data_IF_181653948470
#
_entry.id   IF_181653948470
#
_cell.length_a   1.000
_cell.length_b   1.000
_cell.length_c   1.000
_cell.angle_alpha   90.00
_cell.angle_beta   90.00
_cell.angle_gamma   90.00
#
_symmetry.space_group_name_H-M   'P 1'
#
loop_
_entity.id
_entity.type
_entity.pdbx_description
1 polymer ?
#
# COMPACT_ATOMS: atom_id res chain seq x y z
N UNK A 1 1.31 -1.60 7.42
CA UNK A 1 0.36 -0.80 6.68
C UNK A 1 1.41 -0.80 5.47
N UNK A 2 0.43 -0.62 4.16
CA UNK A 2 1.63 -0.18 2.90
C UNK A 2 1.35 1.00 3.07
N UNK A 3 2.15 2.28 3.38
CA UNK A 3 1.87 3.83 3.75
C UNK A 3 2.52 4.44 1.91
N UNK A 4 2.40 5.51 1.63
CA UNK A 4 2.66 6.49 0.80
C UNK A 4 4.53 6.11 0.02
N UNK A 5 4.77 6.24 1.26
CA UNK A 5 6.42 5.50 0.84
C UNK A 5 6.35 4.47 0.62
N UNK A 6 6.00 3.36 1.12
CA UNK A 6 6.17 1.59 0.99
C UNK A 6 5.92 2.03 -0.45
N UNK A 7 4.25 2.34 -1.14
CA UNK A 7 4.23 2.22 -2.64
C UNK A 7 4.86 2.48 -3.18
N UNK A 8 5.34 4.06 -2.97
CA UNK A 8 6.30 4.85 -3.90
C UNK A 8 7.51 3.79 -4.51
N UNK A 9 8.12 3.59 -3.26
CA UNK A 9 9.38 2.30 -3.22
C UNK A 9 8.98 1.10 -3.86
N UNK A 10 8.11 0.55 -3.91
CA UNK A 10 7.81 -0.74 -4.62
C UNK A 10 7.46 -0.38 -6.80
N UNK A 11 7.22 1.20 -7.14
CA UNK A 11 7.10 1.42 -8.13
C UNK A 11 8.33 1.57 -8.36
N UNK A 12 9.57 2.54 -8.07
CA UNK A 12 10.88 2.50 -8.11
C UNK A 12 11.38 1.52 -8.69
N UNK A 13 11.33 0.43 -7.39
CA UNK A 13 11.63 -0.82 -7.53
C UNK A 13 11.65 -1.53 -8.90
N UNK A 14 10.25 -1.84 -9.37
CA UNK A 14 9.74 -2.12 -10.68
C UNK A 14 10.38 -1.50 -11.62
N UNK A 15 10.62 -0.11 -11.88
CA UNK A 15 11.14 0.54 -12.90
C UNK A 15 12.63 0.26 -12.95
N UNK A 16 13.27 -0.09 -12.11
CA UNK A 16 14.82 -0.47 -12.09
C UNK A 16 14.86 -1.83 -11.92
N UNK A 17 14.25 -2.91 -11.99
CA UNK A 17 14.34 -4.01 -12.50
C UNK A 17 13.95 -3.88 -14.33
N UNK A 18 13.49 -3.11 -14.79
CA UNK A 18 12.37 -2.90 -16.14
C UNK A 18 14.10 -2.38 -16.87
N UNK A 19 14.86 -1.71 -16.04
CA UNK A 19 15.86 -1.72 -16.91
C UNK A 19 17.21 -2.25 -16.83
N UNK A 20 17.19 -3.53 -15.68
CA UNK A 20 18.22 -3.97 -15.85
C UNK A 20 17.80 -5.53 -16.20
N UNK A 21 16.51 -5.79 -17.11
CA UNK A 21 16.08 -6.49 -17.90
C UNK A 21 16.19 -6.25 -19.50
N UNK A 22 16.42 -4.31 -19.40
CA UNK A 22 16.50 -4.19 -20.74
C UNK A 22 15.34 -3.69 -21.56
N UNK A 23 14.10 -3.55 -21.10
CA UNK A 23 13.04 -3.43 -21.96
C UNK A 23 13.03 -1.96 -22.32
N UNK A 24 13.49 -1.18 -21.06
CA UNK A 24 14.05 -0.14 -22.41
C UNK A 24 14.92 0.25 -22.93
N UNK A 25 14.51 1.28 -24.11
CA UNK A 25 15.56 1.15 -25.25
C UNK A 25 16.91 2.37 -24.70
N UNK A 26 18.04 2.03 -25.35
CA UNK A 26 18.70 2.62 -24.65
C UNK A 26 19.06 4.41 -24.84
N UNK A 27 17.98 5.22 -25.56
CA UNK A 27 17.96 6.06 -25.78
C UNK A 27 17.29 6.54 -24.26
N UNK A 28 16.17 5.86 -23.64
CA UNK A 28 15.51 6.00 -22.90
C UNK A 28 16.03 5.59 -21.08
N UNK A 29 16.86 4.53 -21.58
CA UNK A 29 17.75 4.51 -19.87
C UNK A 29 18.22 5.07 -19.04
N UNK A 30 19.19 5.52 -19.91
CA UNK A 30 20.09 7.26 -18.82
C UNK A 30 18.84 7.97 -18.41
N UNK A 31 17.70 8.37 -18.90
CA UNK A 31 16.56 9.49 -18.32
C UNK A 31 15.92 8.37 -17.15
N UNK A 32 15.57 7.18 -17.47
CA UNK A 32 14.98 6.60 -16.75
C UNK A 32 15.36 6.70 -15.36
N UNK A 33 16.89 5.99 -15.24
CA UNK A 33 17.67 5.99 -14.12
C UNK A 33 17.83 7.19 -13.38
N UNK A 34 18.24 8.48 -13.67
CA UNK A 34 18.18 9.65 -13.08
C UNK A 34 16.66 9.58 -12.52
N UNK A 35 15.56 9.75 -12.85
CA UNK A 35 14.32 9.38 -12.91
C UNK A 35 14.26 8.79 -11.03
N UNK A 36 14.78 7.71 -11.23
CA UNK A 36 14.70 6.61 -10.16
C UNK A 36 15.55 6.81 -9.34
N UNK A 37 17.19 7.69 -9.36
CA UNK A 37 17.53 8.19 -8.48
C UNK A 37 17.46 9.32 -7.84
N UNK A 38 16.42 10.51 -8.64
CA UNK A 38 15.63 11.39 -7.78
C UNK A 38 14.44 10.94 -6.99
N UNK A 39 13.98 10.14 -7.59
CA UNK A 39 12.90 9.68 -6.86
C UNK A 39 12.88 9.05 -5.64
N UNK A 40 14.38 8.17 -5.73
CA UNK A 40 15.42 7.07 -4.39
C UNK A 40 15.71 8.88 -3.19
N UNK A 41 16.22 9.59 -3.45
CA UNK A 41 16.56 10.54 -2.82
C UNK A 41 15.74 11.97 -2.40
N UNK A 42 14.22 11.90 -3.23
CA UNK A 42 12.93 12.23 -2.19
C UNK A 42 12.70 11.69 -1.32
N UNK A 43 12.61 9.91 -1.37
CA UNK A 43 12.33 9.21 -0.43
C UNK A 43 13.17 8.85 0.53
N UNK A 44 14.45 9.46 0.53
CA UNK A 44 15.33 9.02 1.66
C UNK A 44 15.02 10.12 2.60
N UNK A 45 14.45 11.44 2.06
CA UNK A 45 14.36 12.17 2.79
C UNK A 45 12.79 12.45 3.52
N UNK A 46 12.11 12.15 2.52
CA UNK A 46 10.58 12.16 3.24
C UNK A 46 10.65 10.85 3.70
N UNK A 47 10.60 10.28 5.29
CA UNK A 47 10.69 9.11 5.89
C UNK A 47 9.58 9.63 7.22
N UNK A 48 9.18 8.07 7.29
CA UNK A 48 8.15 7.82 8.58
C UNK A 48 8.98 8.59 10.01
N UNK A 49 8.21 9.44 10.72
CA UNK A 49 8.69 9.97 12.05
C UNK A 49 8.46 8.93 12.93
N UNK A 50 9.43 7.93 13.49
CA UNK A 50 8.92 7.12 14.55
C UNK A 50 9.06 7.31 16.09
N UNK A 51 9.97 8.55 15.82
CA UNK A 51 10.53 9.01 17.18
C UNK A 51 9.37 9.62 17.54
N UNK A 52 8.10 10.42 16.94
CA UNK A 52 7.36 10.93 17.54
C UNK A 52 6.15 10.41 17.86
N UNK A 53 6.56 9.08 18.72
CA UNK A 53 5.41 8.24 19.33
C UNK A 53 4.48 8.60 20.12
N UNK A 54 4.00 10.25 20.14
CA UNK A 54 2.78 10.64 21.36
C UNK A 54 1.59 11.09 20.18
N UNK A 55 1.84 11.08 18.57
CA UNK A 55 1.11 11.13 17.52
C UNK A 55 0.44 9.72 16.53
N UNK A 56 -0.55 9.90 16.86
CA UNK A 56 -1.31 8.47 16.12
C UNK A 56 -0.94 7.48 15.29
N UNK A 57 -0.81 8.82 14.35
CA UNK A 57 -0.43 8.91 13.25
C UNK A 57 1.07 9.43 12.83
N UNK A 58 1.98 8.12 12.09
CA UNK A 58 3.27 9.30 12.42
C UNK A 58 3.85 9.71 11.51
N UNK A 59 4.47 11.20 11.49
CA UNK A 59 4.13 11.91 10.37
C UNK A 59 5.71 11.92 8.87
N UNK A 60 5.40 12.58 8.71
CA UNK A 60 6.72 12.88 7.74
C UNK A 60 7.97 13.76 8.53
N UNK A 61 9.28 12.90 8.33
CA UNK A 61 10.48 13.66 8.67
C UNK A 61 10.67 14.89 8.01
N UNK A 62 11.11 14.78 6.45
CA UNK A 62 11.09 15.18 5.61
C UNK A 62 10.58 17.21 5.38
N UNK A 63 9.38 16.45 5.88
CA UNK A 63 8.52 18.29 5.81
C UNK A 63 9.12 18.72 6.89
N UNK A 64 9.54 18.68 7.41
CA UNK A 64 10.05 19.80 8.92
C UNK A 64 9.03 19.52 10.03
N UNK A 65 9.48 20.64 10.98
CA UNK A 65 8.47 21.01 11.89
C UNK A 65 8.37 22.67 11.34
N UNK A 66 7.31 22.59 11.95
CA UNK A 66 6.73 24.21 11.92
C UNK A 66 6.43 24.77 13.92
N UNK A 67 6.28 25.98 14.19
CA UNK A 67 6.37 26.33 15.45
C UNK A 67 7.31 26.56 16.44
N UNK A 68 7.58 27.36 17.33
CA UNK A 68 8.32 26.91 18.41
C UNK A 68 8.08 25.21 18.96
N UNK A 69 7.43 24.88 19.14
CA UNK A 69 7.00 23.40 19.78
C UNK A 69 7.72 22.21 18.34
N UNK A 70 8.71 22.38 17.56
CA UNK A 70 8.85 21.49 16.65
C UNK A 70 7.53 20.45 16.31
N UNK A 71 6.44 21.34 15.62
CA UNK A 71 4.90 20.22 15.74
C UNK A 71 5.33 19.78 14.02
N UNK A 72 5.07 18.59 13.45
CA UNK A 72 5.38 18.34 12.97
C UNK A 72 4.57 18.85 10.96
N UNK A 73 5.06 19.22 10.11
CA UNK A 73 4.36 19.84 9.21
C UNK A 73 3.03 19.08 8.63
N UNK A 74 3.01 17.65 8.79
CA UNK A 74 2.28 16.55 8.05
C UNK A 74 1.93 15.92 9.57
N UNK A 75 0.21 15.42 9.82
CA UNK A 75 -0.29 14.24 10.83
C UNK A 75 0.73 13.11 10.33
N UNK A 76 0.77 12.70 9.17
CA UNK A 76 0.68 11.49 8.30
C UNK A 76 1.53 11.43 7.60
N UNK A 77 2.75 10.19 7.30
CA UNK A 77 3.42 10.05 6.56
C UNK A 77 2.03 10.50 4.59
N UNK A 78 1.71 9.51 4.75
CA UNK A 78 0.46 9.78 3.42
C UNK A 78 -0.06 10.90 3.60
N UNK A 79 0.36 12.01 4.28
CA UNK A 79 -0.03 13.46 3.82
C UNK A 79 0.65 14.49 3.17
N UNK A 80 2.35 13.77 3.10
CA UNK A 80 3.24 14.40 2.79
C UNK A 80 3.15 14.99 1.21
N UNK A 81 2.79 16.41 1.18
CA UNK A 81 3.06 16.81 -0.38
C UNK A 81 3.88 16.37 -1.27
N UNK A 82 4.95 16.24 -0.58
CA UNK A 82 5.98 15.96 -1.94
C UNK A 82 6.03 14.20 -2.48
N UNK A 83 5.67 13.60 -1.48
CA UNK A 83 5.42 11.73 -1.84
C UNK A 83 3.66 11.57 -2.13
N UNK A 84 2.70 12.82 -2.02
CA UNK A 84 1.45 13.07 -3.20
C UNK A 84 1.85 13.09 -4.64
N UNK A 85 2.91 14.20 -4.31
CA UNK A 85 3.23 14.76 -5.61
C UNK A 85 3.76 13.43 -6.63
N UNK A 86 4.80 12.80 -6.05
CA UNK A 86 5.90 11.89 -6.53
C UNK A 86 4.49 10.40 -7.04
N UNK A 87 3.76 10.24 -5.95
CA UNK A 87 2.71 8.93 -6.13
C UNK A 87 1.88 9.48 -7.68
N UNK A 88 1.47 11.04 -7.40
CA UNK A 88 0.89 11.08 -8.82
C UNK A 88 1.54 10.70 -10.48
N UNK A 89 3.28 11.04 -10.18
CA UNK A 89 4.11 11.15 -10.91
C UNK A 89 3.80 9.25 -11.99
N UNK A 90 3.82 8.74 -10.75
CA UNK A 90 3.62 7.22 -10.78
C UNK A 90 2.35 6.65 -11.11
N UNK A 91 1.23 7.47 -11.32
CA UNK A 91 0.09 6.88 -11.58
C UNK A 91 -1.01 6.59 -10.26
N UNK A 92 -0.68 7.04 -8.78
CA UNK A 92 -1.75 6.84 -7.88
C UNK A 92 -3.13 7.05 -8.20
N UNK A 93 -4.30 6.93 -8.28
CA UNK A 93 -5.28 6.66 -8.62
C UNK A 93 -6.10 6.91 -6.64
N UNK A 94 -7.18 7.82 -6.42
CA UNK A 94 -7.86 7.91 -5.59
C UNK A 94 -8.50 6.56 -5.11
N UNK A 95 -8.27 5.27 -5.77
CA UNK A 95 -8.94 4.28 -5.15
C UNK A 95 -7.23 3.54 -4.27
N UNK A 96 -6.51 3.69 -4.97
CA UNK A 96 -5.04 3.06 -4.07
C UNK A 96 -4.70 4.19 -2.96
N UNK A 97 -5.28 5.18 -3.27
CA UNK A 97 -4.75 6.19 -1.71
C UNK A 97 -5.69 6.13 -0.70
N UNK A 98 -6.90 5.67 -1.21
CA UNK A 98 -8.09 5.49 -0.30
C UNK A 98 -8.07 4.15 0.22
N UNK A 99 -6.77 3.33 -0.42
CA UNK A 99 -6.42 2.03 0.33
C UNK A 99 -5.14 1.72 1.38
N UNK A 100 -4.16 2.23 0.54
CA UNK A 100 -3.25 2.82 1.68
C UNK A 100 -3.14 3.64 3.00
N UNK A 101 -4.68 4.26 3.12
CA UNK A 101 -4.87 5.22 4.51
C UNK A 101 -5.86 3.85 5.36
N UNK A 102 -5.87 2.84 4.64
CA UNK A 102 -6.90 1.89 5.36
C UNK A 102 -5.98 1.28 6.57
N UNK A 103 -6.09 1.23 7.76
CA UNK A 103 -5.34 0.06 8.82
C UNK A 103 -5.73 -1.23 7.50
N UNK A 104 -5.00 -2.15 7.36
CA UNK A 104 -5.04 -3.84 6.74
C UNK A 104 -6.49 -4.04 7.79
N UNK A 105 -7.78 -3.92 6.78
CA UNK A 105 -8.64 -4.53 7.54
C UNK A 105 -8.04 -5.82 7.73
N UNK A 106 -8.03 -6.61 8.82
CA UNK A 106 -7.66 -8.17 8.81
C UNK A 106 -8.54 -8.82 7.63
N UNK A 107 -7.64 -9.20 6.42
CA UNK A 107 -8.06 -9.65 5.36
C UNK A 107 -9.21 -11.23 5.81
N UNK A 108 -10.10 -10.84 5.60
CA UNK A 108 -11.10 -11.95 6.87
C UNK A 108 -10.62 -13.23 6.32
N UNK A 109 -10.27 -13.85 6.95
CA UNK A 109 -9.46 -15.59 6.22
C UNK A 109 -11.19 -15.69 6.41
N UNK A 110 -11.50 -16.89 5.06
CA UNK A 110 -12.72 -17.09 4.54
C UNK A 110 -13.18 -18.27 5.73
N UNK A 111 -14.19 -17.65 6.57
CA UNK A 111 -13.75 -18.71 7.82
C UNK A 111 -14.12 -20.03 7.36
N UNK A 112 -13.55 -21.08 8.47
CA UNK A 112 -13.56 -22.42 7.73
C UNK A 112 -14.91 -22.83 7.74
N UNK A 113 -15.17 -23.09 6.62
CA UNK A 113 -16.84 -23.76 6.79
C UNK A 113 -16.97 -24.65 7.67
N UNK A 114 -17.52 -24.23 8.49
CA UNK A 114 -18.19 -25.54 9.84
C UNK A 114 -18.25 -26.95 9.33
N UNK A 115 -18.16 -27.51 10.09
CA UNK A 115 -18.88 -28.83 9.88
C UNK A 115 -19.93 -28.82 8.72
N UNK A 116 -20.01 -29.81 7.55
CA UNK A 116 -21.32 -30.19 7.05
C UNK A 116 -22.36 -29.86 7.75
N UNK A 117 -23.66 -29.16 7.28
CA UNK A 117 -24.44 -29.40 7.93
C UNK A 117 -25.31 -31.14 8.42
N UNK A 118 -25.54 -31.47 9.16
CA UNK A 118 -26.00 -32.23 9.41
C UNK A 118 -27.33 -32.86 8.48
N UNK A 119 -27.29 -33.33 7.22
CA UNK A 119 -28.29 -33.53 6.04
C UNK A 119 -28.96 -34.72 6.91
N UNK A 120 -29.26 -35.80 7.83
CA UNK A 120 -29.59 -36.63 7.99
C UNK A 120 -31.48 -36.09 8.40
N UNK A 121 -31.03 -34.88 8.96
CA UNK A 121 -32.91 -34.76 9.86
C UNK A 121 -33.59 -34.23 8.76
N UNK A 122 -33.38 -33.86 6.83
CA UNK A 122 -34.15 -33.45 6.84
C UNK A 122 -35.41 -34.63 5.75
N UNK A 123 -36.49 -34.14 6.20
CA UNK A 123 -37.37 -34.76 5.43
C UNK A 123 -37.08 -34.93 3.93
N UNK A 124 -37.97 -36.18 3.36
CA UNK A 124 -37.49 -37.12 2.37
C UNK A 124 -37.96 -35.74 1.26
N UNK A 125 -39.45 -35.56 1.63
CA UNK A 125 -40.41 -34.92 0.46
C UNK A 125 -39.35 -33.40 -0.12
N UNK A 126 -38.17 -33.20 0.84
CA UNK A 126 -37.52 -31.77 0.62
C UNK A 126 -35.84 -32.34 -0.18
N UNK A 127 -35.98 -33.49 0.02
CA UNK A 127 -34.78 -34.14 -1.21
C UNK A 127 -34.78 -33.85 -2.35
N UNK A 128 -33.52 -33.07 -3.20
CA UNK A 128 -33.20 -33.42 -4.90
C UNK A 128 -33.15 -34.76 -5.06
N UNK A 129 -32.76 -35.09 -6.31
CA UNK A 129 -33.19 -35.83 -7.10
C UNK A 129 -31.23 -36.61 -6.69
N UNK A 130 -30.80 -35.50 -6.12
CA UNK A 130 -29.11 -36.25 -6.56
C UNK A 130 -28.60 -36.09 -4.56
N UNK A 131 -29.72 -36.24 -4.04
CA UNK A 131 -29.05 -36.55 -2.56
C UNK A 131 -28.23 -37.64 -2.46
N UNK A 132 -27.44 -37.68 -1.64
CA UNK A 132 -26.36 -38.52 -1.52
C UNK A 132 -26.44 -39.03 -0.04
N UNK A 133 -27.51 -40.22 0.11
CA UNK A 133 -27.55 -40.79 1.40
C UNK A 133 -25.87 -41.28 1.81
N UNK A 134 -25.25 -40.96 2.80
CA UNK A 134 -23.94 -41.64 2.81
C UNK A 134 -24.44 -42.61 4.84
#
# INVERSE_FOLDING_TARGET
MNDLHGWITQQVDCVEQLIGENEWPPSQSKGVRLRCEADRRILNRHRLATEWTWEHNAPCHGCGTSGYDDTPNTDNLNDCPELLDLAHAHGITEEILAGLDQPLTVRQEPKPRGPLPDTRRVPAALRGPDWSSQ
#
